data_IF_116124748624
#
_entry.id   IF_116124748624
#
_cell.length_a   1.000
_cell.length_b   1.000
_cell.length_c   1.000
_cell.angle_alpha   90.00
_cell.angle_beta   90.00
_cell.angle_gamma   90.00
#
_symmetry.space_group_name_H-M   'P 1'
#
loop_
_entity.id
_entity.type
_entity.pdbx_description
1 polymer ?
#
# COMPACT_ATOMS: atom_id res chain seq x y z
N UNK A 1 15.41 -12.44 -34.32
CA UNK A 1 16.57 -12.55 -32.34
C UNK A 1 16.65 -11.43 -32.16
N UNK A 2 16.19 -11.19 -31.26
CA UNK A 2 16.45 -9.57 -30.65
C UNK A 2 16.68 -10.10 -29.13
N UNK A 3 18.33 -10.43 -28.46
CA UNK A 3 18.14 -10.72 -27.30
C UNK A 3 18.67 -9.05 -26.96
N UNK A 4 17.63 -8.64 -26.45
CA UNK A 4 17.33 -7.64 -25.82
C UNK A 4 17.96 -8.37 -23.79
N UNK A 5 19.29 -8.27 -23.72
CA UNK A 5 19.80 -8.23 -22.11
C UNK A 5 18.54 -7.58 -21.58
N UNK A 6 17.56 -8.15 -20.33
CA UNK A 6 17.45 -7.91 -19.80
C UNK A 6 17.75 -8.21 -18.49
N UNK A 7 18.95 -7.77 -18.10
CA UNK A 7 19.66 -8.35 -16.60
C UNK A 7 18.19 -7.58 -15.60
N UNK A 8 17.35 -8.21 -15.52
CA UNK A 8 16.18 -7.58 -14.53
C UNK A 8 17.39 -8.22 -13.35
N UNK A 9 17.32 -6.87 -12.72
CA UNK A 9 17.71 -6.34 -11.37
C UNK A 9 17.20 -7.56 -10.48
N UNK A 10 18.02 -8.38 -9.73
CA UNK A 10 16.86 -9.16 -9.04
C UNK A 10 15.79 -8.72 -7.23
N UNK A 11 16.15 -6.86 -7.53
CA UNK A 11 15.04 -6.36 -7.07
C UNK A 11 13.74 -6.47 -7.87
N UNK A 12 14.07 -6.25 -9.40
CA UNK A 12 12.79 -5.67 -10.10
C UNK A 12 12.07 -7.35 -10.07
N UNK A 13 12.47 -8.15 -10.17
CA UNK A 13 11.97 -9.76 -10.12
C UNK A 13 11.31 -9.91 -9.23
N UNK A 14 12.01 -9.46 -7.59
CA UNK A 14 11.05 -9.58 -6.35
C UNK A 14 9.75 -8.71 -6.61
N UNK A 15 9.71 -7.45 -6.39
CA UNK A 15 9.05 -6.30 -6.93
C UNK A 15 7.56 -6.78 -7.79
N UNK A 16 7.63 -7.11 -8.94
CA UNK A 16 7.38 -7.82 -9.74
C UNK A 16 6.26 -8.61 -9.47
N UNK A 17 6.75 -9.61 -8.55
CA UNK A 17 6.07 -10.98 -8.01
C UNK A 17 5.10 -10.75 -7.23
N UNK A 18 5.63 -9.42 -5.97
CA UNK A 18 4.62 -8.32 -5.07
C UNK A 18 3.57 -7.99 -5.78
N UNK A 19 3.42 -7.21 -7.01
CA UNK A 19 2.18 -6.50 -8.44
C UNK A 19 1.84 -7.39 -8.90
N UNK A 20 2.18 -8.48 -9.64
CA UNK A 20 0.99 -9.55 -10.00
C UNK A 20 0.16 -10.60 -8.85
N UNK A 21 0.79 -10.52 -7.80
CA UNK A 21 -0.53 -11.05 -6.81
C UNK A 21 -1.78 -9.89 -6.14
N UNK A 22 -2.82 -10.01 -7.20
CA UNK A 22 -4.07 -9.12 -6.96
C UNK A 22 -4.48 -9.12 -5.68
N UNK A 23 -4.44 -10.31 -4.71
CA UNK A 23 -5.20 -10.37 -3.32
C UNK A 23 -4.46 -9.39 -2.34
N UNK A 24 -3.05 -9.54 -2.40
CA UNK A 24 -2.43 -8.99 -1.86
C UNK A 24 -2.22 -7.57 -2.28
N UNK A 25 -2.78 -7.13 -2.73
CA UNK A 25 -2.70 -5.69 -3.33
C UNK A 25 -4.17 -5.34 -2.69
N UNK A 26 -4.67 -5.91 -3.24
CA UNK A 26 -6.50 -5.69 -3.04
C UNK A 26 -6.42 -5.37 -0.77
N UNK A 27 -5.77 -6.96 -0.33
CA UNK A 27 -5.64 -6.51 0.93
C UNK A 27 -4.80 -5.34 1.67
N UNK A 28 -3.95 -4.85 0.92
CA UNK A 28 -3.02 -3.95 1.22
C UNK A 28 -3.65 -2.80 0.78
N UNK A 29 -4.43 -2.40 0.03
CA UNK A 29 -5.80 -1.35 0.03
C UNK A 29 -6.53 -1.22 0.74
N UNK A 30 -7.16 -1.98 1.31
CA UNK A 30 -8.14 -2.26 2.62
C UNK A 30 -7.37 -2.31 3.56
N UNK A 31 -6.15 -2.15 3.65
CA UNK A 31 -5.22 -2.18 5.13
C UNK A 31 -4.81 -0.67 5.31
N UNK A 32 -4.47 -0.10 3.86
CA UNK A 32 -4.42 1.71 3.84
C UNK A 32 -5.58 2.10 3.99
N UNK A 33 -6.92 1.45 3.70
CA UNK A 33 -8.24 2.81 3.70
C UNK A 33 -8.47 2.65 5.38
N UNK A 34 -8.38 1.83 6.16
CA UNK A 34 -8.34 1.08 6.93
C UNK A 34 -7.89 2.04 8.31
N UNK A 35 -6.52 2.08 8.26
CA UNK A 35 -5.37 2.73 8.58
C UNK A 35 -5.73 4.67 8.36
N UNK A 36 -5.85 4.74 7.15
CA UNK A 36 -6.02 6.19 7.03
C UNK A 36 -7.62 6.56 7.56
N UNK A 37 -8.77 5.54 7.24
CA UNK A 37 -9.78 6.22 8.14
C UNK A 37 -10.14 6.28 9.60
N UNK A 38 -9.17 5.18 10.10
CA UNK A 38 -8.56 5.25 11.76
C UNK A 38 -8.03 6.71 12.33
N UNK A 39 -6.74 6.74 11.49
CA UNK A 39 -5.97 8.20 11.99
C UNK A 39 -6.73 9.09 11.81
N UNK A 40 -7.84 9.37 10.63
CA UNK A 40 -8.70 10.48 10.56
C UNK A 40 -9.44 10.40 11.69
N UNK A 41 -9.97 9.74 12.04
CA UNK A 41 -11.13 9.59 12.94
C UNK A 41 -10.74 10.39 14.47
N UNK A 42 -9.56 9.38 14.87
CA UNK A 42 -8.31 9.59 15.82
C UNK A 42 -8.00 11.27 15.82
N UNK A 43 -7.76 11.85 14.67
CA UNK A 43 -7.04 13.19 14.74
C UNK A 43 -8.16 14.00 14.74
N UNK A 44 -9.87 13.81 14.24
CA UNK A 44 -10.91 14.35 14.49
C UNK A 44 -11.04 14.49 15.93
N UNK A 45 -10.92 13.55 16.57
CA UNK A 45 -11.37 13.10 18.15
C UNK A 45 -10.51 13.95 18.64
N UNK A 46 -8.89 13.95 18.65
CA UNK A 46 -8.10 14.77 19.51
C UNK A 46 -8.54 16.25 19.21
N UNK A 47 -8.96 16.73 18.06
CA UNK A 47 -8.75 17.97 17.98
C UNK A 47 -10.56 18.60 18.33
N UNK A 48 -10.94 17.74 18.32
CA UNK A 48 -12.90 18.00 19.25
C UNK A 48 -12.67 18.96 20.42
N UNK A 49 -13.11 19.90 20.98
CA UNK A 49 -12.96 20.29 21.76
C UNK A 49 -14.39 19.82 23.03
N UNK A 50 -13.93 19.61 23.96
CA UNK A 50 -14.23 19.15 24.81
C UNK A 50 -15.64 19.28 25.32
N UNK A 51 -17.10 19.06 25.30
CA UNK A 51 -18.19 19.34 25.51
C UNK A 51 -18.57 20.12 26.90
N UNK A 52 -19.10 21.51 26.71
CA UNK A 52 -19.18 22.16 27.82
C UNK A 52 -19.53 21.34 29.41
#
# INVERSE_FOLDING_TARGET
MSEKNAHESPEAAKWQKIFDNIWLLFLLSLAISTVVYNVWGIVDLLNVPPAP
#
